data_IF_593076912184
#
_entry.id   IF_593076912184
#
_cell.length_a   1.000
_cell.length_b   1.000
_cell.length_c   1.000
_cell.angle_alpha   90.00
_cell.angle_beta   90.00
_cell.angle_gamma   90.00
#
_symmetry.space_group_name_H-M   'P 1'
#
loop_
_entity.id
_entity.type
_entity.pdbx_description
1 polymer ?
#
# COMPACT_ATOMS: atom_id res chain seq x y z
N UNK A 1 -27.05 -38.41 -7.63
CA UNK A 1 -25.27 -38.28 -7.95
C UNK A 1 -24.72 -37.22 -6.33
N UNK A 2 -23.97 -37.92 -6.15
CA UNK A 2 -22.94 -36.90 -4.99
C UNK A 2 -21.51 -36.73 -6.09
N UNK A 3 -21.30 -36.19 -6.19
CA UNK A 3 -20.11 -35.37 -6.74
C UNK A 3 -19.04 -35.62 -5.79
N UNK A 4 -18.07 -36.28 -6.28
CA UNK A 4 -16.69 -36.75 -5.22
C UNK A 4 -16.09 -35.07 -5.12
N UNK A 5 -15.84 -34.54 -4.42
CA UNK A 5 -15.07 -33.55 -4.24
C UNK A 5 -13.47 -33.76 -3.92
N UNK A 6 -12.77 -33.38 -5.49
CA UNK A 6 -11.35 -33.91 -5.04
C UNK A 6 -10.78 -32.31 -3.90
N UNK A 7 -10.01 -33.37 -3.29
CA UNK A 7 -9.19 -33.32 -2.24
C UNK A 7 -7.64 -32.93 -2.28
N UNK A 8 -7.72 -31.63 -2.36
CA UNK A 8 -6.31 -30.66 -2.54
C UNK A 8 -5.84 -30.42 -0.97
N UNK A 9 -4.63 -30.73 -0.37
CA UNK A 9 -3.58 -30.32 0.21
C UNK A 9 -2.70 -29.23 0.06
N UNK A 10 -3.32 -28.40 0.95
CA UNK A 10 -2.75 -26.56 0.70
C UNK A 10 -1.64 -26.45 1.58
N UNK A 11 -1.39 -27.51 1.82
CA UNK A 11 -0.21 -26.90 3.10
C UNK A 11 1.22 -26.28 2.41
N UNK A 12 1.42 -26.58 1.07
CA UNK A 12 2.80 -25.81 0.33
C UNK A 12 2.19 -24.76 -0.97
N UNK A 13 1.13 -24.16 -0.25
CA UNK A 13 0.42 -23.36 -1.34
C UNK A 13 0.79 -22.33 -0.90
N UNK A 14 1.56 -20.94 -1.71
CA UNK A 14 2.06 -19.56 -0.77
C UNK A 14 0.63 -19.05 -1.09
N UNK A 15 0.21 -18.50 0.42
CA UNK A 15 -0.42 -17.46 0.52
C UNK A 15 -0.12 -15.98 0.90
N UNK A 16 -0.75 -15.08 -0.43
CA UNK A 16 -0.40 -13.51 0.19
C UNK A 16 -1.51 -13.08 0.17
N UNK A 17 -1.67 -12.18 1.22
CA UNK A 17 -2.50 -11.87 1.56
C UNK A 17 -2.57 -10.32 1.53
N UNK A 18 -3.25 -9.57 0.92
CA UNK A 18 -3.25 -8.18 0.84
C UNK A 18 -4.57 -7.11 1.14
N UNK A 19 -3.99 -5.91 1.38
CA UNK A 19 -5.37 -5.25 1.99
C UNK A 19 -5.23 -3.70 2.01
N UNK A 20 -6.48 -2.78 2.04
CA UNK A 20 -5.96 -1.42 2.71
C UNK A 20 -6.06 -1.44 4.06
N UNK A 21 -5.79 -0.83 5.08
CA UNK A 21 -6.05 -1.13 6.56
C UNK A 21 -6.14 0.46 7.41
N UNK A 22 -7.27 1.26 6.59
CA UNK A 22 -7.22 2.77 7.30
C UNK A 22 -7.30 2.66 8.18
N UNK A 23 -6.54 3.78 8.94
CA UNK A 23 -6.96 3.80 10.70
C UNK A 23 -5.65 2.99 11.32
N UNK A 24 -5.03 1.93 11.00
CA UNK A 24 -3.88 1.05 11.35
C UNK A 24 -2.86 2.25 12.01
N UNK A 25 -2.71 3.46 10.90
CA UNK A 25 -1.49 4.48 10.97
C UNK A 25 -1.88 4.92 12.86
N UNK A 26 -3.06 4.99 13.42
CA UNK A 26 -3.41 5.73 14.77
C UNK A 26 -3.27 4.61 15.64
N UNK A 27 -3.42 3.56 15.48
CA UNK A 27 -3.14 2.13 16.10
C UNK A 27 -1.32 2.75 16.83
N UNK A 28 -0.45 2.52 15.16
CA UNK A 28 0.76 2.64 15.49
C UNK A 28 1.25 3.74 15.87
N UNK A 29 0.72 4.79 15.40
CA UNK A 29 1.09 6.08 16.42
C UNK A 29 0.81 6.10 17.93
N UNK A 30 -0.40 5.84 18.62
CA UNK A 30 -0.70 5.60 19.58
C UNK A 30 0.27 4.81 20.63
N UNK A 31 0.74 3.51 20.09
CA UNK A 31 1.88 2.99 20.57
C UNK A 31 3.22 3.25 20.88
N UNK A 32 3.71 4.28 19.56
CA UNK A 32 4.94 4.87 19.97
C UNK A 32 4.64 6.40 20.23
N UNK A 33 3.52 7.14 21.08
CA UNK A 33 3.47 7.69 21.50
C UNK A 33 3.32 7.44 22.70
N UNK A 34 4.96 7.39 23.34
CA UNK A 34 5.71 7.35 24.61
C UNK A 34 5.10 8.86 25.11
N UNK A 35 5.28 9.00 26.06
CA UNK A 35 5.43 10.15 26.86
C UNK A 35 4.41 11.72 26.91
N UNK A 36 3.62 11.39 25.85
CA UNK A 36 2.14 12.25 25.50
C UNK A 36 1.85 12.49 26.99
N UNK A 37 1.59 12.81 28.21
CA UNK A 37 0.91 13.07 29.29
C UNK A 37 0.88 14.78 29.40
N UNK A 38 -0.48 14.97 30.22
CA UNK A 38 -0.30 16.68 30.19
C UNK A 38 0.09 16.70 31.63
N UNK A 39 1.25 17.33 31.75
CA UNK A 39 2.10 17.32 32.50
C UNK A 39 3.66 18.58 32.27
N UNK A 40 4.40 19.48 33.29
CA UNK A 40 5.03 20.20 33.18
C UNK A 40 6.55 19.17 32.47
N UNK A 41 6.51 18.15 32.22
CA UNK A 41 7.26 17.19 31.86
C UNK A 41 7.40 16.45 30.46
N UNK A 42 6.41 16.93 30.02
CA UNK A 42 5.72 15.99 29.24
C UNK A 42 6.18 16.40 27.54
N UNK A 43 6.94 15.17 26.66
CA UNK A 43 7.13 15.87 25.54
C UNK A 43 6.00 15.77 24.56
N UNK A 44 5.50 17.42 24.05
CA UNK A 44 4.57 17.25 23.11
C UNK A 44 5.21 17.34 21.95
N UNK A 45 4.79 16.09 20.94
CA UNK A 45 5.27 16.05 19.88
C UNK A 45 4.28 16.77 19.05
N UNK A 46 5.14 17.89 18.09
CA UNK A 46 4.16 18.14 16.82
C UNK A 46 3.16 16.89 16.09
N UNK A 47 2.45 17.32 15.75
CA UNK A 47 0.94 16.60 15.28
C UNK A 47 1.83 16.10 13.95
N UNK A 48 2.68 16.01 12.99
CA UNK A 48 2.85 16.20 12.02
C UNK A 48 4.67 15.78 11.24
N UNK A 49 5.17 15.00 12.32
CA UNK A 49 6.27 14.62 11.95
C UNK A 49 6.71 13.75 11.58
N UNK A 50 5.76 12.49 11.42
CA UNK A 50 6.29 11.88 10.18
C UNK A 50 5.40 11.23 9.13
N UNK A 51 5.86 10.61 7.49
CA UNK A 51 4.99 10.47 6.66
C UNK A 51 4.37 9.12 6.96
N UNK A 52 2.97 9.09 6.78
CA UNK A 52 2.36 7.92 6.69
C UNK A 52 2.74 6.56 6.69
N UNK A 53 4.07 6.49 5.58
CA UNK A 53 4.53 5.31 4.94
C UNK A 53 5.84 5.15 6.09
N UNK A 54 6.15 6.09 6.68
CA UNK A 54 7.23 5.58 7.90
C UNK A 54 6.64 5.24 8.89
N UNK A 55 5.16 5.77 9.11
CA UNK A 55 4.68 4.83 11.10
C UNK A 55 4.29 3.41 10.50
N UNK A 56 3.44 3.45 9.15
CA UNK A 56 3.16 1.89 8.43
C UNK A 56 4.21 1.07 8.78
N UNK A 57 5.26 1.76 7.99
CA UNK A 57 6.40 0.78 8.25
C UNK A 57 6.78 -0.15 9.24
N UNK A 58 6.62 0.98 10.39
CA UNK A 58 6.84 0.22 11.91
C UNK A 58 5.95 -0.66 12.70
N UNK A 59 5.26 -1.12 11.93
CA UNK A 59 3.75 -2.15 11.91
C UNK A 59 4.63 -3.38 13.19
N UNK A 60 3.64 -3.70 13.89
CA UNK A 60 3.92 -4.86 14.23
C UNK A 60 2.81 -5.37 14.78
N UNK A 61 2.91 -7.07 15.26
CA UNK A 61 1.48 -7.90 15.31
C UNK A 61 0.73 -7.18 16.00
N UNK A 62 1.10 -6.52 17.54
CA UNK A 62 0.20 -6.19 18.79
C UNK A 62 -0.88 -5.66 17.90
N UNK A 63 -0.59 -4.62 16.96
CA UNK A 63 -1.13 -2.82 15.93
C UNK A 63 -2.44 -4.07 15.63
N UNK A 64 -1.67 -5.34 14.44
CA UNK A 64 -2.96 -5.70 13.77
C UNK A 64 -3.70 -6.06 14.40
N UNK A 65 -3.88 -6.57 15.88
CA UNK A 65 -4.65 -7.75 16.67
C UNK A 65 -5.39 -6.05 17.62
N UNK A 66 -5.13 -5.27 18.03
CA UNK A 66 -5.90 -3.90 18.34
C UNK A 66 -6.37 -3.49 17.12
N UNK A 67 -6.17 -3.62 15.74
CA UNK A 67 -6.94 -2.84 14.92
C UNK A 67 -8.10 -3.95 14.84
N UNK A 68 -7.93 -5.07 15.00
CA UNK A 68 -9.36 -6.19 15.04
C UNK A 68 -9.04 -7.09 14.55
N UNK A 69 -8.12 -7.65 14.00
CA UNK A 69 -7.48 -9.14 13.55
C UNK A 69 -7.23 -10.48 14.62
N UNK A 70 -7.39 -11.34 14.43
CA UNK A 70 -7.44 -12.57 15.68
C UNK A 70 -5.97 -13.03 15.75
N UNK A 71 -5.46 -12.99 16.61
CA UNK A 71 -3.99 -13.67 16.81
C UNK A 71 -3.82 -15.15 15.99
N UNK A 72 -4.56 -15.66 15.79
CA UNK A 72 -4.07 -16.77 15.16
C UNK A 72 -4.25 -16.97 13.48
N UNK A 73 -5.05 -15.76 13.22
CA UNK A 73 -4.70 -15.75 11.44
C UNK A 73 -3.33 -15.03 11.72
N UNK A 74 -3.45 -13.79 12.48
CA UNK A 74 -1.87 -13.28 12.17
C UNK A 74 -0.46 -14.30 12.08
N UNK A 75 -0.82 -15.19 13.00
CA UNK A 75 0.04 -16.45 13.74
C UNK A 75 0.18 -17.11 12.37
N UNK A 76 -0.50 -17.25 11.49
CA UNK A 76 -0.22 -18.02 10.34
C UNK A 76 0.41 -16.87 8.82
N UNK A 77 0.76 -15.43 9.31
CA UNK A 77 0.81 -14.73 8.23
C UNK A 77 2.01 -13.98 9.09
N UNK A 78 3.59 -14.75 9.06
CA UNK A 78 4.82 -14.01 9.90
C UNK A 78 5.45 -13.29 8.76
N UNK A 79 5.12 -13.36 7.86
CA UNK A 79 5.92 -11.92 7.39
C UNK A 79 4.75 -11.12 6.42
N UNK A 80 5.25 -9.52 7.05
CA UNK A 80 4.09 -8.81 6.84
C UNK A 80 5.93 -7.91 6.20
N UNK A 81 4.66 -6.80 5.00
CA UNK A 81 5.26 -6.28 3.98
C UNK A 81 4.29 -5.00 3.99
N UNK A 82 4.79 -3.35 4.26
CA UNK A 82 4.20 -2.57 3.64
C UNK A 82 4.72 -1.51 2.61
N UNK A 83 3.60 -1.13 2.03
CA UNK A 83 4.06 -0.18 0.74
C UNK A 83 3.99 1.40 0.88
N UNK A 84 4.96 1.96 0.04
CA UNK A 84 4.93 3.34 0.61
C UNK A 84 3.90 4.00 -0.72
N UNK A 85 4.10 5.15 -0.33
CA UNK A 85 2.85 5.89 -1.25
C UNK A 85 3.69 6.07 -2.14
N UNK A 86 2.53 6.47 -3.68
CA UNK A 86 3.06 6.76 -4.86
C UNK A 86 4.09 8.57 -4.59
N UNK A 87 4.80 8.65 -4.78
CA UNK A 87 5.04 10.08 -5.10
C UNK A 87 4.87 10.34 -6.42
N UNK A 88 5.33 11.44 -7.13
CA UNK A 88 5.34 12.53 -8.75
C UNK A 88 6.46 11.46 -9.22
N UNK A 89 7.31 11.30 -9.26
CA UNK A 89 8.45 10.37 -9.50
C UNK A 89 7.78 9.07 -9.79
N UNK A 90 7.27 8.32 -9.10
CA UNK A 90 6.50 6.71 -9.30
C UNK A 90 5.41 7.06 -9.88
N UNK A 91 4.54 8.24 -9.94
CA UNK A 91 3.03 8.01 -11.03
C UNK A 91 3.55 8.31 -12.28
N UNK A 92 4.41 9.04 -12.58
CA UNK A 92 5.31 9.29 -13.82
C UNK A 92 6.25 8.32 -14.47
N UNK A 93 7.12 7.04 -13.34
CA UNK A 93 7.45 6.01 -13.77
C UNK A 93 6.32 4.98 -14.29
N UNK A 94 5.33 4.36 -13.22
CA UNK A 94 3.73 3.93 -13.70
C UNK A 94 3.47 4.06 -14.88
N UNK A 95 3.15 5.82 -15.42
CA UNK A 95 2.28 6.23 -16.44
C UNK A 95 3.73 5.73 -17.79
N UNK A 96 5.13 5.48 -17.84
CA UNK A 96 5.75 5.30 -18.76
C UNK A 96 6.57 3.99 -18.68
N UNK A 97 7.17 3.11 -17.76
CA UNK A 97 7.90 2.02 -17.76
C UNK A 97 7.07 0.93 -17.82
N UNK A 98 6.16 0.50 -17.07
CA UNK A 98 5.13 -0.95 -17.32
C UNK A 98 5.07 -1.42 -18.89
N UNK A 99 5.05 -2.70 -19.11
CA UNK A 99 4.36 -3.06 -20.21
C UNK A 99 3.35 -2.73 -20.47
N UNK A 100 1.87 -2.44 -19.14
CA UNK A 100 1.13 -2.26 -19.25
C UNK A 100 0.56 -0.67 -18.79
N UNK A 101 1.41 0.14 -19.13
CA UNK A 101 1.49 1.48 -19.03
C UNK A 101 0.44 2.16 -19.95
N UNK A 102 -0.45 3.00 -19.24
CA UNK A 102 -1.43 3.83 -19.31
C UNK A 102 -1.31 4.30 -20.69
N UNK A 103 -0.37 5.27 -20.94
CA UNK A 103 0.45 5.97 -22.15
C UNK A 103 0.87 4.62 -23.10
N UNK A 104 0.87 3.55 -23.02
CA UNK A 104 1.52 2.68 -23.86
C UNK A 104 -0.10 1.86 -24.50
N UNK A 105 -1.22 2.24 -23.73
CA UNK A 105 -2.27 1.74 -24.19
C UNK A 105 -3.19 2.30 -24.89
N UNK A 106 -2.92 3.25 -24.81
CA UNK A 106 -3.49 4.69 -25.24
C UNK A 106 -2.98 4.67 -26.49
N UNK A 107 -1.26 4.73 -26.98
CA UNK A 107 -0.88 4.91 -28.24
C UNK A 107 -1.43 3.76 -28.79
N UNK A 108 -1.19 2.63 -28.49
CA UNK A 108 -1.87 1.11 -29.58
C UNK A 108 -3.45 1.27 -29.64
N UNK A 109 -4.00 2.25 -28.98
CA UNK A 109 -5.45 2.23 -29.12
C UNK A 109 -5.77 3.21 -30.54
N UNK A 110 -4.93 4.03 -30.37
CA UNK A 110 -4.95 5.46 -31.42
C UNK A 110 -3.94 4.92 -32.00
N UNK A 111 -2.83 3.88 -32.42
CA UNK A 111 -2.60 3.40 -33.66
C UNK A 111 -3.17 2.68 -34.80
N UNK A 112 -4.57 1.77 -33.83
CA UNK A 112 -5.64 1.10 -34.17
C UNK A 112 -6.38 1.94 -35.65
N UNK A 113 -5.80 3.14 -35.17
CA UNK A 113 -7.03 4.80 -36.31
C UNK A 113 -5.79 5.00 -36.83
N UNK A 114 -5.10 4.45 -37.16
CA UNK A 114 -3.53 5.17 -38.13
C UNK A 114 -3.02 6.50 -37.41
N UNK A 115 -3.33 6.61 -36.23
CA UNK A 115 -3.04 7.93 -35.33
C UNK A 115 -1.79 7.75 -34.61
N UNK A 116 -0.52 8.87 -34.52
CA UNK A 116 0.57 8.56 -33.63
C UNK A 116 0.14 9.77 -32.14
N UNK A 117 0.35 8.65 -31.49
CA UNK A 117 0.05 9.75 -29.90
C UNK A 117 1.39 10.02 -29.12
N UNK A 118 1.89 10.75 -28.92
CA UNK A 118 3.05 11.12 -28.18
C UNK A 118 2.82 11.65 -26.91
N UNK A 119 3.18 11.40 -25.64
CA UNK A 119 3.35 11.89 -24.36
C UNK A 119 4.56 12.65 -24.19
N UNK A 120 4.47 13.65 -24.24
CA UNK A 120 5.65 14.80 -23.23
C UNK A 120 5.77 14.27 -21.73
N UNK A 121 6.87 14.66 -21.58
CA UNK A 121 7.60 14.14 -20.11
C UNK A 121 6.61 15.26 -19.28
N UNK A 122 6.80 16.64 -19.83
CA UNK A 122 6.18 17.81 -18.81
C UNK A 122 4.52 17.72 -18.68
N UNK A 123 3.72 16.95 -19.50
CA UNK A 123 2.42 16.75 -19.49
C UNK A 123 2.95 15.90 -18.51
N UNK A 124 3.42 14.61 -18.50
CA UNK A 124 3.29 13.73 -17.62
C UNK A 124 3.28 13.68 -16.20
N UNK A 125 4.45 14.57 -15.93
CA UNK A 125 4.75 15.54 -14.20
C UNK A 125 2.65 16.35 -14.32
N UNK A 126 2.98 16.76 -15.19
CA UNK A 126 1.38 17.70 -15.03
C UNK A 126 0.39 17.28 -14.19
N UNK A 127 -0.07 15.76 -15.36
CA UNK A 127 -0.82 14.48 -14.48
C UNK A 127 -0.58 13.82 -13.49
N UNK A 128 1.05 13.65 -12.96
CA UNK A 128 1.19 13.16 -11.83
C UNK A 128 0.91 13.77 -10.78
N UNK A 129 1.06 15.54 -11.11
CA UNK A 129 0.62 16.26 -9.62
C UNK A 129 -0.80 16.51 -9.47
N UNK A 130 -1.60 16.23 -10.40
CA UNK A 130 -3.12 16.44 -10.47
C UNK A 130 -3.43 15.35 -9.58
N UNK A 131 -2.99 14.21 -9.77
CA UNK A 131 -3.55 12.76 -9.44
C UNK A 131 -3.51 13.00 -7.90
#
# INVERSE_FOLDING_TARGET
>A
PQQEFLQVDTSKILFVCGGAFAGLERVIEQRLATGTGIGFGAQVKSPNSAAQSEIISQVEPEDLVRYGLIPEFIGRLPVVATLDELNEDALVEILREPKNALTKQYSALFEMEDVELEFREDALRAIAKKA
#
